data_IF_896732167099
#
_entry.id   IF_896732167099
#
_cell.length_a   1.000
_cell.length_b   1.000
_cell.length_c   1.000
_cell.angle_alpha   90.00
_cell.angle_beta   90.00
_cell.angle_gamma   90.00
#
_symmetry.space_group_name_H-M   'P 1'
#
loop_
_entity.id
_entity.type
_entity.pdbx_description
1 polymer ?
#
# COMPACT_ATOMS: atom_id res chain seq x y z
N UNK A 1 -12.57 14.33 37.17
CA UNK A 1 -11.48 13.89 37.26
C UNK A 1 -11.03 14.18 35.59
N UNK A 2 -10.06 15.11 34.98
CA UNK A 2 -9.68 15.63 33.64
C UNK A 2 -8.75 14.50 33.46
N UNK A 3 -9.01 14.13 32.33
CA UNK A 3 -7.26 13.80 31.88
C UNK A 3 -6.69 14.34 31.21
N UNK A 4 -5.49 14.52 31.74
CA UNK A 4 -4.55 16.27 30.95
C UNK A 4 -3.95 15.25 29.74
N UNK A 5 -4.62 15.41 28.44
CA UNK A 5 -4.16 15.52 27.16
C UNK A 5 -2.67 16.27 27.36
N UNK A 6 -1.62 15.16 27.13
CA UNK A 6 -0.24 15.50 26.92
C UNK A 6 0.27 16.47 25.81
N UNK A 7 0.40 17.92 25.74
CA UNK A 7 0.84 18.39 24.64
C UNK A 7 1.48 17.62 23.94
N UNK A 8 1.64 18.38 22.68
CA UNK A 8 2.31 17.45 21.29
C UNK A 8 3.78 17.70 21.49
N UNK A 9 4.45 16.49 21.35
CA UNK A 9 5.94 16.32 21.61
C UNK A 9 6.95 17.22 20.29
N UNK A 10 7.03 18.36 20.62
CA UNK A 10 7.73 19.33 19.72
C UNK A 10 9.18 18.28 19.80
N UNK A 11 9.31 18.40 18.64
CA UNK A 11 10.82 17.80 17.99
C UNK A 11 11.72 18.83 17.51
N UNK A 12 12.66 18.65 18.43
CA UNK A 12 13.54 19.64 18.65
C UNK A 12 14.39 19.12 17.49
N UNK A 13 15.24 20.39 16.66
CA UNK A 13 15.91 20.20 15.85
C UNK A 13 17.44 18.70 16.11
N UNK A 14 17.58 17.87 15.37
CA UNK A 14 18.67 16.81 15.70
C UNK A 14 19.97 17.64 15.38
N UNK A 15 20.90 18.11 16.57
CA UNK A 15 21.62 18.62 16.20
C UNK A 15 23.27 17.56 15.59
N UNK A 16 23.78 17.47 14.85
CA UNK A 16 24.63 16.71 14.36
C UNK A 16 26.11 17.00 15.45
N UNK A 17 26.36 15.97 16.01
CA UNK A 17 27.65 15.63 16.41
C UNK A 17 29.21 15.72 15.89
N UNK A 18 29.47 17.18 15.71
CA UNK A 18 30.59 17.43 14.89
C UNK A 18 31.75 16.72 15.79
N UNK A 19 32.40 15.90 15.36
CA UNK A 19 33.92 15.51 15.98
C UNK A 19 34.12 15.18 14.64
N UNK A 20 35.45 15.58 14.63
CA UNK A 20 36.19 15.86 12.88
C UNK A 20 36.78 14.36 12.71
N UNK A 21 36.17 13.32 12.73
CA UNK A 21 36.24 12.58 11.88
C UNK A 21 34.86 11.08 11.33
N UNK A 22 35.33 10.60 10.02
CA UNK A 22 34.38 10.39 8.98
C UNK A 22 32.79 10.08 9.93
N UNK A 23 31.79 11.17 9.23
CA UNK A 23 30.55 10.86 10.37
C UNK A 23 30.09 9.46 9.89
N UNK A 24 29.85 8.56 10.70
CA UNK A 24 29.18 7.69 10.70
C UNK A 24 27.80 7.59 10.85
N UNK A 25 27.00 7.55 9.17
CA UNK A 25 25.86 7.79 9.34
C UNK A 25 24.94 6.83 10.43
N UNK A 26 24.04 7.75 10.93
CA UNK A 26 22.81 6.85 12.31
C UNK A 26 22.24 5.82 11.54
N UNK A 27 21.86 4.87 12.48
CA UNK A 27 20.94 3.89 12.01
C UNK A 27 19.83 4.33 12.03
N UNK A 28 19.14 4.12 10.63
CA UNK A 28 17.67 4.42 10.89
C UNK A 28 16.82 2.65 10.82
N UNK A 29 16.26 2.46 12.01
CA UNK A 29 15.51 1.19 11.77
C UNK A 29 13.76 1.39 11.01
N UNK A 30 13.62 1.15 9.94
CA UNK A 30 12.21 0.85 9.17
C UNK A 30 11.65 -0.46 9.40
N UNK A 31 10.64 -0.30 10.40
CA UNK A 31 9.64 -1.41 10.71
C UNK A 31 8.04 -1.62 9.73
N UNK A 32 8.20 -1.85 8.61
CA UNK A 32 6.82 -2.01 8.02
C UNK A 32 6.71 -2.95 7.72
N UNK A 33 5.34 -3.06 6.44
CA UNK A 33 4.85 -3.95 5.49
C UNK A 33 5.89 -3.49 4.40
N UNK A 34 5.82 -3.86 2.92
CA UNK A 34 5.35 -3.81 1.51
C UNK A 34 5.55 -2.63 1.52
N UNK A 35 4.98 -1.31 2.04
CA UNK A 35 4.63 -0.30 1.66
C UNK A 35 6.28 0.39 1.98
N UNK A 36 7.19 -0.29 3.38
CA UNK A 36 8.50 0.67 3.98
C UNK A 36 9.20 0.08 2.05
N UNK A 37 8.82 -0.78 1.24
CA UNK A 37 9.70 -1.59 0.25
C UNK A 37 9.79 -0.21 -1.06
N UNK A 38 8.45 0.39 -1.28
CA UNK A 38 8.43 1.67 -1.63
C UNK A 38 8.60 2.97 -1.25
N UNK A 39 8.63 3.30 0.35
CA UNK A 39 9.16 4.28 1.20
C UNK A 39 10.97 4.72 0.93
N UNK A 40 10.98 3.32 1.11
CA UNK A 40 12.74 3.47 1.40
C UNK A 40 13.15 4.21 0.28
N UNK A 41 13.41 3.49 -1.47
CA UNK A 41 13.98 4.63 -1.88
C UNK A 41 13.89 5.53 -2.02
N UNK A 42 12.52 6.11 -1.55
CA UNK A 42 12.54 7.49 -1.90
C UNK A 42 13.65 8.40 -0.78
N UNK A 43 13.55 7.90 0.75
CA UNK A 43 13.92 7.80 1.30
C UNK A 43 16.06 8.27 0.88
N UNK A 44 16.51 6.88 0.88
CA UNK A 44 17.76 6.74 0.39
C UNK A 44 18.08 7.50 -0.55
N UNK A 45 17.45 7.80 -1.89
CA UNK A 45 17.65 8.83 -3.02
C UNK A 45 17.63 10.19 -2.60
N UNK A 46 17.47 10.90 -1.41
CA UNK A 46 17.10 12.20 -0.98
C UNK A 46 18.44 12.42 -0.26
N UNK A 47 19.12 13.32 -0.59
CA UNK A 47 20.39 13.61 -0.42
C UNK A 47 20.59 13.58 0.44
N UNK A 48 19.75 14.96 1.53
CA UNK A 48 19.36 15.59 3.06
C UNK A 48 19.52 14.33 3.37
N UNK A 49 18.64 13.29 3.95
CA UNK A 49 18.54 12.04 4.43
C UNK A 49 19.32 10.94 4.22
N UNK A 50 19.76 11.25 2.90
CA UNK A 50 21.08 9.80 2.51
C UNK A 50 22.47 10.24 3.25
N UNK A 51 22.65 11.31 3.87
CA UNK A 51 23.54 11.90 4.67
C UNK A 51 23.79 11.73 5.78
N UNK A 52 22.39 11.62 6.58
CA UNK A 52 22.25 11.43 7.74
C UNK A 52 22.17 9.86 8.20
N UNK A 53 21.23 8.98 7.28
CA UNK A 53 20.80 8.28 7.92
C UNK A 53 21.11 7.03 7.13
N UNK A 54 21.04 5.72 7.40
CA UNK A 54 21.53 4.72 6.91
C UNK A 54 20.06 3.84 7.15
N UNK A 55 19.32 3.10 6.27
CA UNK A 55 18.37 2.17 6.56
C UNK A 55 18.51 0.98 7.02
N UNK A 56 18.10 0.52 7.80
CA UNK A 56 17.88 -1.15 7.82
C UNK A 56 16.15 -1.55 7.92
N UNK A 57 16.03 -2.29 6.97
CA UNK A 57 14.19 -2.70 7.21
C UNK A 57 14.16 -3.55 7.61
N UNK A 58 13.07 -3.77 8.27
CA UNK A 58 12.70 -5.48 9.00
C UNK A 58 11.17 -4.97 8.36
N UNK A 59 10.93 -6.63 8.05
CA UNK A 59 9.32 -6.72 6.90
C UNK A 59 8.59 -7.00 7.95
N UNK A 60 7.76 -6.36 8.49
CA UNK A 60 6.77 -6.87 9.99
C UNK A 60 6.07 -8.16 9.41
N UNK A 61 5.23 -8.45 8.46
CA UNK A 61 4.45 -9.27 8.14
C UNK A 61 5.07 -10.64 8.07
N UNK A 62 6.53 -10.63 7.76
CA UNK A 62 7.32 -11.96 8.18
C UNK A 62 7.93 -11.94 9.92
N UNK A 63 7.24 -11.50 10.43
CA UNK A 63 7.96 -11.94 11.77
C UNK A 63 9.10 -12.03 12.43
N UNK A 64 9.61 -11.81 11.24
CA UNK A 64 11.44 -11.52 11.70
C UNK A 64 11.93 -11.11 13.14
N UNK A 65 12.10 -11.19 13.75
CA UNK A 65 12.54 -10.30 15.37
C UNK A 65 13.92 -9.12 14.52
N UNK A 66 13.91 -8.21 15.58
CA UNK A 66 14.70 -6.81 15.44
C UNK A 66 15.66 -7.53 16.58
N UNK A 67 16.97 -7.06 15.21
CA UNK A 67 18.70 -7.86 16.43
C UNK A 67 18.20 -6.63 17.42
N UNK A 68 18.77 -7.16 18.91
CA UNK A 68 18.95 -6.12 19.95
C UNK A 68 20.32 -5.27 19.70
N UNK A 69 21.26 -5.73 19.31
CA UNK A 69 22.49 -4.58 18.66
C UNK A 69 21.50 -3.77 17.41
N UNK A 70 20.73 -3.77 16.94
CA UNK A 70 20.26 -2.78 15.88
C UNK A 70 19.31 -2.07 16.78
N UNK A 71 18.62 -2.79 17.83
CA UNK A 71 18.11 -1.19 18.56
C UNK A 71 18.43 -0.43 19.47
N UNK A 72 19.98 -1.22 19.95
CA UNK A 72 20.48 -0.42 20.76
C UNK A 72 21.29 0.76 20.16
N UNK A 73 21.50 0.37 18.89
CA UNK A 73 22.64 1.40 17.90
C UNK A 73 21.18 2.60 17.00
N UNK A 74 19.59 2.07 17.25
CA UNK A 74 18.74 2.79 16.76
C UNK A 74 18.57 4.35 16.81
N UNK A 75 18.83 5.46 16.22
CA UNK A 75 18.93 6.40 16.43
C UNK A 75 17.42 7.09 15.80
N UNK A 76 16.84 6.72 14.73
CA UNK A 76 15.41 6.97 14.25
C UNK A 76 14.83 5.81 14.03
N UNK A 77 13.78 5.69 14.47
CA UNK A 77 12.81 4.59 14.26
C UNK A 77 11.70 4.59 13.53
N UNK A 78 11.31 4.55 11.88
CA UNK A 78 9.98 4.61 11.50
C UNK A 78 9.38 3.38 11.68
N UNK A 79 8.23 3.22 12.06
CA UNK A 79 7.46 1.99 12.15
C UNK A 79 6.05 2.08 11.94
N UNK A 80 5.30 1.27 11.35
CA UNK A 80 3.91 1.30 11.22
C UNK A 80 3.28 0.72 12.41
N UNK A 81 2.45 0.90 12.50
CA UNK A 81 1.72 0.31 14.21
C UNK A 81 1.02 -0.71 14.22
N UNK A 82 1.86 -1.75 15.06
CA UNK A 82 1.22 -3.03 15.20
C UNK A 82 0.54 -3.03 16.74
N UNK A 83 -0.53 -3.69 16.92
CA UNK A 83 -1.52 -4.36 17.42
C UNK A 83 -0.56 -5.37 18.39
N UNK A 84 -1.55 -5.80 19.79
CA UNK A 84 -0.47 -6.43 21.04
C UNK A 84 -0.65 -8.25 20.57
N UNK A 85 -1.38 -8.49 19.11
CA UNK A 85 -1.30 -9.81 18.48
C UNK A 85 -0.25 -9.81 18.06
N UNK A 86 0.67 -9.02 17.57
CA UNK A 86 1.82 -9.12 16.83
C UNK A 86 2.90 -9.64 18.37
N UNK A 87 2.72 -9.73 19.56
CA UNK A 87 3.80 -10.23 20.30
C UNK A 87 4.83 -8.86 20.66
N UNK A 88 5.69 -9.59 20.55
CA UNK A 88 7.32 -8.90 20.80
C UNK A 88 7.21 -8.06 19.82
N UNK A 89 6.98 -8.02 18.44
CA UNK A 89 6.87 -6.72 17.89
C UNK A 89 6.10 -5.76 17.17
N UNK A 90 4.78 -5.72 18.58
CA UNK A 90 3.79 -4.73 18.73
C UNK A 90 4.22 -3.59 19.08
N UNK A 91 3.52 -2.45 18.47
CA UNK A 91 4.17 -0.94 18.72
C UNK A 91 4.58 -0.88 20.47
N UNK A 92 3.66 -0.90 21.10
CA UNK A 92 3.47 -1.49 22.90
C UNK A 92 4.63 -2.28 23.34
N UNK A 93 5.16 -3.43 22.94
CA UNK A 93 6.63 -3.70 23.15
C UNK A 93 7.79 -2.93 22.75
N UNK A 94 8.08 -2.71 21.24
CA UNK A 94 9.43 -2.13 21.01
C UNK A 94 9.47 -1.04 21.30
N UNK A 95 8.44 -0.06 21.50
CA UNK A 95 8.97 1.77 21.44
C UNK A 95 9.60 1.50 22.97
N UNK A 96 9.31 0.90 23.87
CA UNK A 96 9.86 1.05 25.36
C UNK A 96 11.18 0.07 25.16
N UNK A 97 12.16 -0.72 24.50
CA UNK A 97 13.18 -1.19 24.27
C UNK A 97 14.51 -0.67 23.32
N UNK A 98 13.70 0.84 22.53
CA UNK A 98 14.56 1.98 22.07
C UNK A 98 15.12 2.72 23.18
N UNK A 99 16.28 2.80 22.85
CA UNK A 99 17.31 3.89 23.57
C UNK A 99 16.90 5.39 23.91
N UNK A 100 16.41 5.64 24.52
CA UNK A 100 16.15 7.07 25.05
C UNK A 100 16.41 8.25 24.05
N UNK A 101 17.39 8.27 23.26
CA UNK A 101 18.11 9.14 22.72
C UNK A 101 17.22 8.91 20.61
N UNK A 102 16.73 7.74 20.85
CA UNK A 102 16.00 7.35 19.69
C UNK A 102 14.67 7.85 19.13
N UNK A 103 14.44 8.38 18.40
CA UNK A 103 13.37 9.25 17.80
C UNK A 103 12.78 8.51 16.89
N UNK A 104 11.35 8.14 17.42
CA UNK A 104 10.10 7.22 17.03
C UNK A 104 9.47 7.88 15.99
N UNK A 105 9.10 7.31 14.81
CA UNK A 105 7.93 8.27 14.05
C UNK A 105 6.80 7.25 13.33
N UNK A 106 5.54 6.79 13.87
CA UNK A 106 4.89 6.47 12.63
C UNK A 106 4.53 7.37 11.61
N UNK A 107 4.68 5.89 11.05
CA UNK A 107 4.11 6.04 9.39
C UNK A 107 3.08 5.46 9.20
N UNK A 108 2.04 5.97 7.90
CA UNK A 108 0.84 5.25 7.78
C UNK A 108 0.64 3.75 7.40
N UNK A 109 -0.25 2.91 7.86
CA UNK A 109 -0.89 1.76 6.98
C UNK A 109 -1.60 1.95 6.46
N UNK A 110 -1.22 1.94 4.56
CA UNK A 110 -2.66 2.82 3.86
C UNK A 110 -3.35 1.16 3.70
N UNK A 111 -4.55 1.59 3.79
CA UNK A 111 -5.56 0.24 2.93
C UNK A 111 -6.63 1.05 1.99
N UNK A 112 -6.82 1.03 0.99
CA UNK A 112 -8.32 1.45 0.18
C UNK A 112 -8.98 0.65 -0.48
N UNK A 113 -10.31 0.26 0.11
CA UNK A 113 -10.86 -0.97 -0.92
C UNK A 113 -12.07 0.34 -2.08
N UNK A 114 -12.16 0.64 -1.94
CA UNK A 114 -13.33 1.99 -2.95
C UNK A 114 -12.96 1.65 -4.15
N UNK A 115 -11.73 1.20 -4.92
CA UNK A 115 -11.55 0.92 -6.10
C UNK A 115 -11.80 -0.72 -6.30
N UNK A 116 -12.04 -1.41 -5.17
CA UNK A 116 -11.91 -3.10 -5.15
C UNK A 116 -13.01 -3.62 -4.35
N UNK A 117 -14.50 -2.94 -4.23
CA UNK A 117 -15.14 -3.48 -3.61
C UNK A 117 -15.24 -4.67 -3.32
N UNK A 118 -15.17 -5.47 -4.26
CA UNK A 118 -14.97 -7.07 -3.83
C UNK A 118 -14.24 -7.84 -3.81
N UNK A 119 -13.24 -7.02 -3.60
CA UNK A 119 -11.95 -7.89 -2.69
C UNK A 119 -12.04 -8.28 -1.41
N UNK A 120 -11.61 -10.04 -1.62
CA UNK A 120 -11.18 -10.23 -0.11
C UNK A 120 -10.34 -10.96 -0.06
N UNK A 121 -10.13 -11.57 0.97
CA UNK A 121 -8.69 -11.71 1.60
C UNK A 121 -9.09 -13.69 1.27
N UNK A 122 -8.54 -14.38 0.47
CA UNK A 122 -8.40 -15.91 0.39
C UNK A 122 -7.65 -16.61 0.45
N UNK A 123 -7.03 -17.54 1.48
CA UNK A 123 -5.59 -18.04 1.49
C UNK A 123 -5.65 -19.30 0.19
N UNK A 124 -6.86 -19.29 -0.60
CA UNK A 124 -7.04 -20.17 -2.10
C UNK A 124 -6.00 -19.25 -3.21
N UNK A 125 -5.85 -17.93 -3.69
CA UNK A 125 -5.52 -17.32 -4.38
C UNK A 125 -5.48 -16.28 -3.87
N UNK A 126 -4.59 -15.18 -4.30
CA UNK A 126 -3.87 -13.55 -4.38
C UNK A 126 -5.59 -12.87 -4.83
N UNK A 127 -5.52 -11.92 -4.59
CA UNK A 127 -6.54 -10.72 -4.89
C UNK A 127 -7.69 -11.81 -5.26
N UNK A 128 -8.00 -12.41 -4.66
CA UNK A 128 -9.53 -13.11 -4.45
C UNK A 128 -10.84 -11.88 -4.65
N UNK A 129 -11.27 -11.96 -5.81
CA UNK A 129 -12.91 -11.38 -5.83
C UNK A 129 -13.98 -12.49 -5.02
N UNK A 130 -14.57 -11.70 -4.08
CA UNK A 130 -15.75 -12.07 -3.77
C UNK A 130 -16.92 -12.46 -4.48
N UNK A 131 -17.25 -11.32 -5.28
CA UNK A 131 -18.70 -11.56 -6.64
C UNK A 131 -18.22 -12.93 -7.41
N UNK A 132 -16.94 -12.53 -7.91
CA UNK A 132 -16.67 -13.62 -9.26
C UNK A 132 -16.62 -15.21 -8.66
N UNK A 133 -16.02 -15.35 -7.35
CA UNK A 133 -15.92 -16.40 -6.84
C UNK A 133 -17.66 -17.40 -6.42
N UNK A 134 -18.59 -16.06 -5.81
CA UNK A 134 -19.84 -16.39 -5.82
C UNK A 134 -20.24 -17.30 -7.18
N UNK A 135 -19.75 -16.06 -8.00
CA UNK A 135 -20.73 -16.95 -9.38
C UNK A 135 -19.96 -17.68 -9.97
N UNK A 136 -18.82 -18.50 -9.71
CA UNK A 136 -18.09 -19.15 -10.27
C UNK A 136 -18.96 -20.83 -9.48
N UNK A 137 -19.68 -20.37 -7.87
CA UNK A 137 -20.09 -21.50 -7.40
C UNK A 137 -21.17 -22.06 -7.77
N UNK A 138 -22.06 -21.08 -8.83
CA UNK A 138 -23.24 -21.06 -8.82
C UNK A 138 -23.94 -21.43 -10.32
N UNK A 139 -22.93 -21.06 -11.65
CA UNK A 139 -22.89 -20.72 -12.81
C UNK A 139 -22.35 -21.30 -13.66
N UNK A 140 -22.27 -21.74 -14.78
CA UNK A 140 -21.20 -22.31 -15.31
C UNK A 140 -19.88 -20.87 -15.80
N UNK A 141 -18.73 -21.26 -15.87
CA UNK A 141 -17.82 -20.33 -16.17
C UNK A 141 -17.90 -19.17 -17.42
N UNK A 142 -18.92 -19.39 -18.32
CA UNK A 142 -19.49 -18.78 -19.42
C UNK A 142 -20.10 -18.08 -18.71
N UNK A 143 -21.18 -18.80 -18.28
CA UNK A 143 -22.60 -17.76 -17.43
C UNK A 143 -21.62 -16.85 -16.25
N UNK A 144 -20.90 -17.09 -15.77
CA UNK A 144 -20.04 -16.66 -14.53
C UNK A 144 -19.57 -15.52 -15.33
N UNK A 145 -18.78 -15.23 -16.34
CA UNK A 145 -18.09 -14.32 -16.43
C UNK A 145 -19.07 -13.02 -17.30
N UNK A 146 -20.19 -13.70 -17.83
CA UNK A 146 -21.26 -12.68 -18.23
C UNK A 146 -21.98 -11.71 -17.42
N UNK A 147 -22.16 -12.65 -16.56
CA UNK A 147 -22.85 -12.27 -15.19
C UNK A 147 -21.71 -11.20 -14.19
N UNK A 148 -20.69 -11.80 -14.44
CA UNK A 148 -19.76 -10.82 -13.90
C UNK A 148 -19.61 -9.72 -14.85
N UNK A 149 -18.99 -9.25 -15.93
CA UNK A 149 -18.88 -8.28 -17.12
C UNK A 149 -20.31 -7.19 -17.11
N UNK A 150 -21.59 -7.90 -17.23
CA UNK A 150 -22.28 -7.13 -18.00
C UNK A 150 -23.53 -7.28 -16.83
N UNK A 151 -23.32 -8.12 -16.02
CA UNK A 151 -24.83 -7.94 -14.56
C UNK A 151 -24.17 -7.54 -13.30
N UNK A 152 -22.80 -6.92 -13.54
CA UNK A 152 -22.20 -6.08 -12.42
C UNK A 152 -23.33 -5.20 -11.73
N UNK A 153 -23.63 -4.18 -12.60
CA UNK A 153 -24.20 -2.83 -12.36
C UNK A 153 -25.34 -4.12 -11.00
N UNK A 154 -26.09 -4.60 -11.43
CA UNK A 154 -27.71 -5.07 -10.72
C UNK A 154 -26.83 -5.78 -9.25
N UNK A 155 -25.57 -5.95 -9.59
CA UNK A 155 -25.13 -7.62 -8.71
C UNK A 155 -23.87 -6.28 -7.88
N UNK A 156 -23.43 -5.68 -7.94
CA UNK A 156 -22.87 -4.39 -7.39
C UNK A 156 -23.56 -3.54 -6.63
N UNK A 157 -25.14 -3.86 -6.28
CA UNK A 157 -25.79 -2.86 -5.72
C UNK A 157 -26.29 -1.74 -6.31
N UNK A 158 -26.49 -0.80 -5.61
CA UNK A 158 -26.96 0.51 -6.09
C UNK A 158 -25.43 1.47 -5.85
N UNK A 159 -25.77 2.65 -6.65
CA UNK A 159 -24.24 3.28 -6.17
C UNK A 159 -24.06 3.83 -5.16
N UNK A 160 -25.64 4.22 -3.59
CA UNK A 160 -25.13 4.27 -2.87
C UNK A 160 -24.47 3.57 -1.83
N UNK A 161 -24.59 1.61 -2.37
CA UNK A 161 -23.97 0.74 -1.24
C UNK A 161 -22.36 1.55 -1.52
N UNK A 162 -21.97 1.20 -2.77
CA UNK A 162 -20.60 1.26 -3.35
C UNK A 162 -19.96 2.21 -2.63
N UNK A 163 -20.54 3.74 -2.61
CA UNK A 163 -20.01 4.64 -1.99
C UNK A 163 -19.81 4.79 -0.58
N UNK A 164 -20.95 4.26 -0.26
CA UNK A 164 -20.91 3.86 1.30
C UNK A 164 -19.70 3.28 2.07
N UNK A 165 -19.49 2.33 1.13
CA UNK A 165 -17.94 1.05 1.25
C UNK A 165 -17.04 1.69 1.02
N UNK A 166 -16.48 2.69 -0.01
CA UNK A 166 -15.71 4.23 -0.46
C UNK A 166 -15.39 4.78 0.90
N UNK A 167 -16.42 5.40 1.13
CA UNK A 167 -16.42 6.03 2.71
C UNK A 167 -16.00 5.53 3.42
N UNK A 168 -16.79 4.16 3.92
CA UNK A 168 -16.06 3.24 5.22
C UNK A 168 -14.61 2.89 4.90
N UNK A 169 -13.95 3.08 3.96
CA UNK A 169 -12.41 2.68 3.92
C UNK A 169 -11.93 4.01 4.07
N UNK A 170 -12.40 5.02 3.40
CA UNK A 170 -11.88 6.28 3.99
C UNK A 170 -12.19 6.16 5.16
N UNK A 171 -12.94 6.31 6.00
CA UNK A 171 -13.48 6.86 7.67
C UNK A 171 -12.28 5.69 8.86
N UNK A 172 -12.03 4.80 8.05
CA UNK A 172 -11.11 3.99 8.58
C UNK A 172 -9.79 4.60 8.26
N UNK A 173 -9.53 4.96 7.71
CA UNK A 173 -7.76 5.58 7.50
C UNK A 173 -7.81 6.53 7.79
N UNK A 174 -9.06 7.34 8.16
CA UNK A 174 -8.97 9.01 8.88
C UNK A 174 -8.47 8.56 10.83
N UNK A 175 -9.44 7.37 11.03
CA UNK A 175 -9.48 6.81 12.19
C UNK A 175 -8.22 6.16 12.77
N UNK A 176 -7.22 5.70 11.52
CA UNK A 176 -6.41 5.17 12.00
C UNK A 176 -5.06 6.18 12.13
N UNK A 177 -5.33 7.08 11.52
CA UNK A 177 -4.84 8.14 11.46
C UNK A 177 -4.65 9.54 12.25
N UNK A 178 -5.77 9.07 12.98
CA UNK A 178 -6.12 10.51 14.17
C UNK A 178 -5.24 11.30 15.20
N UNK A 179 -4.05 10.57 15.24
CA UNK A 179 -3.20 10.80 16.57
C UNK A 179 -1.83 10.76 15.34
N UNK A 180 -1.38 10.34 14.32
CA UNK A 180 -0.32 10.08 13.86
C UNK A 180 0.21 11.45 13.48
N UNK A 181 1.55 11.59 13.41
CA UNK A 181 2.43 12.60 12.89
C UNK A 181 2.43 12.52 11.39
N UNK A 182 1.69 11.67 10.53
CA UNK A 182 1.83 11.74 9.14
C UNK A 182 0.71 11.21 8.76
N UNK A 183 -0.11 12.24 7.93
CA UNK A 183 -1.72 11.69 7.73
C UNK A 183 -1.67 11.92 6.37
N UNK A 184 -2.37 10.52 5.58
CA UNK A 184 -2.19 11.01 4.12
C UNK A 184 -3.82 10.81 3.86
N UNK A 185 -4.42 10.14 4.52
CA UNK A 185 -5.85 9.95 4.50
C UNK A 185 -6.55 11.46 4.11
N UNK A 186 -6.46 12.54 4.23
CA UNK A 186 -7.07 13.58 3.92
C UNK A 186 -6.36 14.19 2.34
N UNK A 187 -5.15 13.88 2.10
CA UNK A 187 -5.12 13.64 0.83
C UNK A 187 -5.63 12.66 -0.16
N UNK A 188 -6.16 11.28 0.00
CA UNK A 188 -6.83 10.11 -0.56
C UNK A 188 -8.10 10.62 -0.42
N UNK A 189 -8.57 11.30 0.54
CA UNK A 189 -10.45 11.90 0.45
C UNK A 189 -9.86 12.87 -0.54
N UNK A 190 -9.42 14.00 -0.74
CA UNK A 190 -9.39 14.86 -1.39
C UNK A 190 -9.44 14.25 -3.47
N UNK A 191 -8.67 12.97 -3.71
CA UNK A 191 -8.17 12.95 -5.07
C UNK A 191 -8.57 11.50 -5.14
N UNK A 192 -8.99 10.76 -4.11
CA UNK A 192 -9.51 8.96 -4.45
C UNK A 192 -10.16 9.06 -6.10
N UNK A 193 -10.86 10.25 -6.26
CA UNK A 193 -11.90 10.48 -7.40
C UNK A 193 -11.52 10.36 -8.40
N UNK A 194 -10.75 11.30 -8.85
CA UNK A 194 -9.80 12.16 -9.96
C UNK A 194 -8.96 11.54 -9.79
N UNK A 195 -8.02 11.06 -9.61
CA UNK A 195 -6.85 10.31 -9.63
C UNK A 195 -6.55 8.67 -8.96
N UNK A 196 -6.45 8.01 -9.82
CA UNK A 196 -5.84 6.56 -8.67
C UNK A 196 -4.54 6.63 -8.10
N UNK A 197 -4.98 6.35 -6.54
CA UNK A 197 -4.11 6.66 -5.62
C UNK A 197 -3.37 5.64 -4.99
N UNK A 198 -4.16 4.38 -5.38
CA UNK A 198 -3.92 2.83 -4.89
C UNK A 198 -3.50 2.02 -6.08
N UNK A 199 -2.65 1.11 -6.33
CA UNK A 199 -2.27 0.15 -7.73
C UNK A 199 -2.78 -1.01 -7.04
N UNK A 200 -2.90 -1.43 -5.73
CA UNK A 200 -3.85 -2.43 -5.24
C UNK A 200 -4.37 -2.27 -4.19
N UNK A 201 -5.01 -2.89 -3.49
CA UNK A 201 -5.64 -2.21 -2.07
C UNK A 201 -5.20 -2.04 -1.21
N UNK A 202 -3.70 -2.25 -0.85
CA UNK A 202 -2.51 -2.10 0.26
C UNK A 202 -1.34 -1.59 -0.49
N UNK A 203 -1.47 -1.22 -1.13
CA UNK A 203 -0.38 -0.26 -2.00
C UNK A 203 -0.48 1.13 -2.74
N UNK A 204 0.11 1.78 -1.96
CA UNK A 204 -0.31 3.43 -2.35
C UNK A 204 -0.05 3.68 -3.60
N UNK A 205 -0.36 4.82 -4.19
CA UNK A 205 0.62 5.54 -5.50
C UNK A 205 1.31 6.04 -5.14
N UNK A 206 1.83 6.76 -5.93
CA UNK A 206 3.16 8.09 -6.08
C UNK A 206 3.13 9.16 -4.82
N UNK A 207 1.80 9.50 -5.88
CA UNK A 207 1.10 10.81 -4.71
C UNK A 207 1.06 10.29 -3.65
N UNK A 208 0.52 9.20 -2.75
CA UNK A 208 0.51 9.10 -1.09
C UNK A 208 1.92 8.82 -0.67
N UNK A 209 2.73 8.11 -1.58
CA UNK A 209 4.12 7.89 -1.25
C UNK A 209 5.20 9.06 -0.97
N UNK A 210 5.08 10.26 -1.84
CA UNK A 210 5.61 11.52 -1.63
C UNK A 210 4.86 11.81 -0.71
N UNK A 211 3.92 12.48 -0.18
CA UNK A 211 3.29 12.80 0.61
C UNK A 211 3.87 12.85 1.71
N UNK A 212 3.61 11.28 2.06
CA UNK A 212 4.35 10.45 3.08
C UNK A 212 5.90 10.88 3.75
N UNK A 213 6.45 10.86 2.25
CA UNK A 213 8.04 11.11 2.48
C UNK A 213 8.71 12.32 3.01
N UNK A 214 7.50 13.34 2.06
CA UNK A 214 7.72 14.88 2.22
C UNK A 214 7.11 15.15 3.78
N UNK A 215 6.49 14.80 4.24
CA UNK A 215 5.32 14.33 5.37
C UNK A 215 6.55 14.06 6.71
N UNK A 216 7.69 13.42 6.46
CA UNK A 216 8.34 12.67 7.27
C UNK A 216 9.62 13.51 7.10
N UNK A 217 10.50 13.54 5.64
CA UNK A 217 11.38 14.42 5.88
C UNK A 217 11.08 16.23 6.35
N UNK A 218 9.83 16.64 6.83
CA UNK A 218 9.52 17.87 7.68
C UNK A 218 9.62 17.86 8.81
N UNK A 219 9.27 16.70 8.98
CA UNK A 219 9.49 16.25 11.24
C UNK A 219 10.81 15.77 11.16
N UNK A 220 11.55 15.88 10.34
CA UNK A 220 13.08 15.72 10.78
C UNK A 220 13.60 16.82 10.21
N UNK A 221 13.35 17.47 9.51
CA UNK A 221 13.80 18.90 9.26
C UNK A 221 14.53 19.06 8.37
N UNK A 222 14.24 18.05 7.12
CA UNK A 222 15.01 17.92 6.41
C UNK A 222 14.79 18.44 4.54
N UNK A 223 13.32 19.10 5.00
CA UNK A 223 12.98 20.29 4.08
C UNK A 223 11.76 18.63 3.07
N UNK A 224 11.61 18.62 1.98
CA UNK A 224 11.13 17.51 1.08
C UNK A 224 11.68 17.29 0.20
N UNK A 225 10.69 15.89 -0.39
CA UNK A 225 11.67 15.03 -2.09
C UNK A 225 12.29 16.25 -2.81
N UNK A 226 13.47 15.99 -3.40
CA UNK A 226 13.84 16.60 -4.46
C UNK A 226 12.98 16.53 -5.62
N UNK A 227 13.10 17.38 -6.50
CA UNK A 227 12.37 16.81 -8.28
C UNK A 227 13.40 16.51 -8.47
N UNK A 228 14.46 15.69 -8.54
CA UNK A 228 15.13 14.72 -9.21
C UNK A 228 14.69 13.20 -8.11
N UNK A 229 14.62 13.07 -7.43
CA UNK A 229 14.32 11.94 -6.53
C UNK A 229 13.03 11.86 -6.88
N UNK A 230 11.82 12.56 -7.19
CA UNK A 230 10.65 12.23 -7.81
C UNK A 230 10.83 11.62 -9.15
N UNK A 231 11.28 12.50 -10.22
CA UNK A 231 11.23 12.46 -11.41
C UNK A 231 11.86 11.20 -11.77
N UNK A 232 12.95 10.22 -10.44
CA UNK A 232 13.65 9.16 -11.16
C UNK A 232 12.94 7.67 -10.17
N UNK A 233 12.13 8.44 -9.67
CA UNK A 233 11.27 7.56 -8.36
C UNK A 233 10.81 6.09 -9.54
N UNK A 234 10.99 5.13 -9.26
CA UNK A 234 10.51 3.64 -9.82
C UNK A 234 9.95 2.73 -8.57
N UNK A 235 8.71 3.35 -8.88
CA UNK A 235 7.61 2.27 -8.09
C UNK A 235 7.60 0.85 -8.16
N UNK A 236 8.01 0.09 -6.59
CA UNK A 236 8.28 -1.45 -7.05
C UNK A 236 7.63 -2.69 -7.45
N UNK A 237 6.23 -1.93 -7.73
CA UNK A 237 4.94 -2.86 -8.48
C UNK A 237 4.26 -2.03 -9.64
N UNK A 238 5.63 -1.29 -10.20
CA UNK A 238 5.27 -0.37 -11.50
C UNK A 238 4.00 -1.25 -12.67
N UNK A 239 4.92 -2.40 -12.28
CA UNK A 239 4.84 -3.60 -13.64
C UNK A 239 3.19 -4.52 -13.06
N UNK A 240 2.82 -4.46 -12.16
CA UNK A 240 1.77 -5.05 -11.71
C UNK A 240 0.25 -4.09 -11.34
N UNK A 241 -0.70 -3.54 -11.70
CA UNK A 241 -1.48 -2.42 -11.16
C UNK A 241 -2.85 -3.69 -11.18
N UNK A 242 -3.68 -3.77 -9.97
CA UNK A 242 -4.60 -4.74 -9.47
C UNK A 242 -6.06 -3.92 -10.61
N UNK A 243 -6.34 -4.45 -11.82
CA UNK A 243 -7.72 -3.83 -12.80
C UNK A 243 -8.80 -3.40 -11.69
N UNK A 244 -9.42 -2.65 -12.07
CA UNK A 244 -10.46 -1.82 -11.64
C UNK A 244 -11.90 -2.60 -12.32
N UNK A 245 -12.93 -2.50 -11.44
CA UNK A 245 -14.18 -3.19 -12.82
C UNK A 245 -14.59 -1.62 -13.08
N UNK A 246 -15.13 -2.10 -14.56
CA UNK A 246 -15.50 -1.08 -15.57
C UNK A 246 -16.88 -0.07 -14.72
N UNK A 247 -17.15 -1.09 -14.17
CA UNK A 247 -18.49 -0.96 -13.70
C UNK A 247 -19.07 -0.02 -12.03
N UNK A 248 -17.46 -0.12 -11.53
CA UNK A 248 -17.35 0.45 -10.49
C UNK A 248 -16.67 1.53 -10.75
N UNK A 249 -16.07 1.83 -11.81
CA UNK A 249 -15.56 3.17 -12.45
C UNK A 249 -16.81 4.16 -13.28
N UNK A 250 -17.18 3.53 -13.52
CA UNK A 250 -18.38 3.90 -14.16
C UNK A 250 -19.36 4.85 -12.47
N UNK A 251 -20.25 4.03 -11.71
CA UNK A 251 -20.76 4.47 -10.75
C UNK A 251 -19.95 5.30 -9.69
N UNK A 252 -18.98 5.23 -10.04
CA UNK A 252 -18.22 5.90 -8.98
C UNK A 252 -17.58 7.35 -9.60
N UNK A 253 -17.62 7.31 -10.53
CA UNK A 253 -17.37 8.40 -11.46
C UNK A 253 -16.05 8.63 -11.76
N UNK A 254 -15.24 7.20 -11.88
CA UNK A 254 -13.43 7.16 -11.63
C UNK A 254 -13.09 7.46 -13.13
N UNK A 255 -12.66 8.40 -13.69
CA UNK A 255 -11.96 8.98 -14.91
C UNK A 255 -11.03 7.55 -15.63
N UNK A 256 -10.28 7.38 -14.84
CA UNK A 256 -8.93 6.17 -14.58
C UNK A 256 -9.17 4.69 -14.98
N UNK A 257 -10.85 4.56 -14.71
CA UNK A 257 -11.30 3.16 -14.53
C UNK A 257 -12.54 3.04 -15.63
N UNK A 258 -11.95 2.30 -17.21
CA UNK A 258 -12.67 2.17 -18.25
C UNK A 258 -12.31 0.73 -18.83
N UNK A 259 -13.67 0.33 -19.50
CA UNK A 259 -13.84 -1.08 -19.98
C UNK A 259 -12.53 -1.47 -20.78
N UNK A 260 -12.03 -0.25 -21.86
CA UNK A 260 -11.00 -0.48 -22.53
C UNK A 260 -9.93 0.36 -21.93
N UNK A 261 -9.84 0.92 -20.73
CA UNK A 261 -8.32 0.89 -19.57
C UNK A 261 -7.65 -0.31 -19.63
N UNK A 262 -5.96 -0.10 -19.89
CA UNK A 262 -5.13 -1.12 -20.21
C UNK A 262 -4.17 -1.17 -19.12
N UNK A 263 -3.94 -1.93 -18.39
CA UNK A 263 -3.48 -2.01 -16.95
C UNK A 263 -1.91 -2.53 -16.58
N UNK A 264 -1.22 -2.38 -16.62
CA UNK A 264 0.18 -3.49 -16.46
C UNK A 264 0.40 -4.37 -15.36
N UNK A 265 0.48 -5.56 -16.00
CA UNK A 265 0.22 -7.34 -15.32
C UNK A 265 1.67 -7.48 -16.00
N UNK A 266 2.53 -7.31 -14.97
CA UNK A 266 3.93 -7.55 -15.41
C UNK A 266 4.53 -7.20 -17.11
N UNK A 267 4.37 -7.89 -17.71
CA UNK A 267 4.81 -8.19 -19.18
C UNK A 267 3.94 -7.81 -19.79
N UNK A 268 2.60 -7.73 -19.81
CA UNK A 268 1.42 -7.68 -20.56
C UNK A 268 0.51 -5.78 -19.73
N UNK A 269 -0.27 -5.48 -21.33
CA UNK A 269 -1.34 -4.56 -20.43
C UNK A 269 -2.80 -5.41 -21.20
N UNK A 270 -3.45 -5.40 -19.48
CA UNK A 270 -4.30 -6.31 -19.80
C UNK A 270 -5.60 -5.42 -19.81
N UNK A 271 -6.51 -5.66 -20.32
CA UNK A 271 -7.98 -5.21 -20.10
C UNK A 271 -8.33 -5.77 -18.36
N UNK A 272 -9.35 -5.19 -17.45
CA UNK A 272 -10.03 -5.88 -16.61
C UNK A 272 -10.50 -7.12 -17.60
N UNK A 273 -11.15 -7.08 -18.18
CA UNK A 273 -11.75 -8.49 -19.06
C UNK A 273 -10.81 -9.66 -19.48
N UNK A 274 -9.68 -8.98 -19.76
CA UNK A 274 -8.70 -10.09 -19.93
C UNK A 274 -8.07 -10.65 -18.87
N UNK A 275 -7.91 -9.62 -17.60
CA UNK A 275 -7.39 -10.04 -16.40
C UNK A 275 -8.03 -10.84 -15.86
N UNK A 276 -9.84 -10.76 -15.96
CA UNK A 276 -10.76 -11.87 -15.47
C UNK A 276 -10.57 -13.00 -16.03
N UNK A 277 -10.26 -13.36 -17.54
CA UNK A 277 -10.05 -14.47 -18.06
C UNK A 277 -9.02 -15.19 -17.36
N UNK A 278 -7.76 -14.34 -17.27
CA UNK A 278 -6.72 -15.10 -16.44
C UNK A 278 -6.83 -15.44 -14.87
N UNK A 279 -8.14 -14.83 -14.25
CA UNK A 279 -8.29 -15.63 -12.97
C UNK A 279 -8.79 -16.34 -13.18
N UNK A 280 -10.26 -16.85 -13.61
CA UNK A 280 -10.70 -17.97 -14.21
C UNK A 280 -9.98 -18.93 -14.66
N UNK A 281 -9.32 -18.93 -15.71
CA UNK A 281 -8.26 -19.99 -16.01
C UNK A 281 -6.84 -20.74 -14.43
N UNK A 282 -6.58 -19.55 -14.04
CA UNK A 282 -6.07 -19.65 -12.71
C UNK A 282 -7.09 -21.10 -11.74
N UNK A 283 -7.98 -20.29 -11.63
CA UNK A 283 -8.66 -21.16 -10.86
C UNK A 283 -9.33 -22.42 -11.29
N UNK A 284 -9.74 -22.59 -12.46
CA UNK A 284 -9.72 -23.95 -13.38
C UNK A 284 -8.68 -24.89 -13.09
N UNK A 285 -7.45 -24.25 -12.95
CA UNK A 285 -6.15 -25.09 -13.01
C UNK A 285 -5.65 -25.37 -11.94
N UNK A 286 -6.68 -24.88 -10.85
CA UNK A 286 -6.61 -24.98 -8.99
C UNK A 286 -4.86 -24.56 -9.03
N UNK A 287 -4.37 -23.31 -9.58
CA UNK A 287 -3.18 -22.51 -9.35
C UNK A 287 -3.38 -22.03 -7.71
N UNK A 288 -2.74 -21.93 -6.97
CA UNK A 288 -3.12 -20.88 -5.79
C UNK A 288 -2.77 -19.74 -5.78
N UNK A 289 -1.07 -20.00 -6.81
CA UNK A 289 -0.31 -18.41 -6.40
C UNK A 289 -1.44 -17.80 -8.18
N UNK A 290 -1.96 -16.84 -7.58
CA UNK A 290 -2.08 -16.51 -9.12
C UNK A 290 -1.00 -14.93 -10.03
N UNK A 291 -0.65 -14.15 -8.82
CA UNK A 291 0.78 -13.78 -9.50
C UNK A 291 1.80 -14.45 -9.44
N UNK A 292 1.93 -15.80 -9.46
CA UNK A 292 3.39 -16.44 -9.87
C UNK A 292 2.73 -16.76 -11.85
N UNK A 293 1.71 -17.36 -11.68
CA UNK A 293 0.57 -17.70 -12.56
C UNK A 293 0.29 -16.96 -13.71
N UNK A 294 -0.23 -14.85 -13.29
CA UNK A 294 0.04 -14.27 -14.02
C UNK A 294 2.12 -14.01 -14.74
N UNK A 295 2.63 -13.80 -13.95
CA UNK A 295 4.01 -13.65 -14.25
C UNK A 295 4.45 -15.04 -15.68
N UNK A 296 4.25 -15.84 -15.73
CA UNK A 296 4.46 -17.22 -16.28
C UNK A 296 3.64 -17.27 -17.29
N UNK A 297 2.48 -16.61 -17.86
CA UNK A 297 1.97 -16.84 -19.04
C UNK A 297 2.47 -15.53 -19.77
N UNK A 298 2.50 -16.42 -21.10
CA UNK A 298 2.95 -16.08 -22.21
C UNK A 298 2.09 -14.61 -22.84
N UNK A 299 2.76 -14.00 -23.89
CA UNK A 299 1.27 -12.85 -24.47
C UNK A 299 0.46 -13.69 -25.09
N UNK A 300 0.67 -14.56 -25.99
CA UNK A 300 0.18 -15.46 -26.70
C UNK A 300 -1.28 -16.56 -25.91
N UNK A 301 -0.87 -17.00 -24.41
CA UNK A 301 -1.54 -17.52 -24.16
C UNK A 301 -2.77 -16.76 -23.65
N UNK A 302 -2.39 -15.28 -23.06
CA UNK A 302 -3.06 -13.88 -22.54
C UNK A 302 -3.97 -13.96 -23.83
N UNK A 303 -3.55 -14.09 -25.12
CA UNK A 303 -4.62 -13.59 -26.02
C UNK A 303 -5.28 -14.83 -26.32
N UNK A 304 -5.27 -15.76 -26.34
CA UNK A 304 -5.63 -17.24 -26.17
C UNK A 304 -6.88 -17.28 -25.17
N UNK A 305 -6.76 -16.84 -23.97
CA UNK A 305 -7.23 -16.43 -22.77
C UNK A 305 -8.47 -15.82 -23.52
N UNK A 306 -8.04 -14.94 -24.21
CA UNK A 306 -8.94 -13.60 -24.46
C UNK A 306 -9.94 -13.83 -25.53
N UNK A 307 -9.96 -15.13 -26.02
CA UNK A 307 -10.39 -15.51 -27.20
C UNK A 307 -11.66 -16.48 -26.74
N UNK A 308 -11.67 -16.58 -25.24
CA UNK A 308 -12.67 -17.53 -24.92
C UNK A 308 -13.57 -16.94 -24.33
#
# INVERSE_FOLDING_TARGET
>A
MGMDVGAPQEYGPLTPKTDGTSMTKALCLLHANCQGDALRPLLENTPAFASRFNIRQYVNYTRQSIADSDIERCELFLYQRLAPKWGDLSTEQMLPRLPQHCLSIEIPNLFFKGYWPFWSRDERINFADSLLETLLQKVTPQEALTLYLRGAASLLGDADALNAQAEESLAREETKEADAPIRCAPLLRERWRDEQMFITVNHPGRELLFHMADSLLRLLGLGVLPPSTRGSYVHPLEDFWLPIHPAVGSTLHLPFASADKRWPIFHSLLTHREYTLCYMACRANNVPDFLTFLKNLSPDALRLAAKI
#
